data_IF_091153613532
#
_entry.id   IF_091153613532
#
_cell.length_a   1.000
_cell.length_b   1.000
_cell.length_c   1.000
_cell.angle_alpha   90.00
_cell.angle_beta   90.00
_cell.angle_gamma   90.00
#
_symmetry.space_group_name_H-M   'P 1'
#
loop_
_entity.id
_entity.type
_entity.pdbx_description
1 polymer ?
#
# COMPACT_ATOMS: atom_id res chain seq x y z
N UNK A 1 -55.12 34.90 -3.01
CA UNK A 1 -54.15 34.63 -4.04
C UNK A 1 -53.15 34.09 -3.11
N UNK A 2 -52.82 32.37 -3.73
CA UNK A 2 -51.77 32.16 -4.07
C UNK A 2 -51.32 31.32 -2.24
N UNK A 3 -50.84 30.44 -1.77
CA UNK A 3 -51.09 28.52 -2.08
C UNK A 3 -50.81 28.14 -1.24
N UNK A 4 -51.50 27.40 -0.85
CA UNK A 4 -50.99 25.98 0.13
C UNK A 4 -50.48 25.33 -1.03
N UNK A 5 -48.53 24.39 -0.75
CA UNK A 5 -48.02 23.53 -1.70
C UNK A 5 -47.68 23.44 -0.58
N UNK A 6 -46.91 21.74 -0.50
CA UNK A 6 -46.72 20.51 0.95
C UNK A 6 -45.02 20.62 1.17
N UNK A 7 -44.29 20.59 1.42
CA UNK A 7 -43.34 19.82 1.96
C UNK A 7 -42.89 18.78 0.87
N UNK A 8 -41.73 19.17 0.26
CA UNK A 8 -41.12 18.21 -0.52
C UNK A 8 -40.06 17.95 0.02
N UNK A 9 -40.18 16.57 1.13
CA UNK A 9 -39.24 16.07 1.71
C UNK A 9 -38.05 15.87 0.29
N UNK A 10 -36.95 16.32 -0.37
CA UNK A 10 -36.29 16.76 -0.98
C UNK A 10 -34.87 15.37 -0.64
N UNK A 11 -34.85 13.71 -0.50
CA UNK A 11 -34.53 12.53 -0.88
C UNK A 11 -33.09 13.26 -0.76
N UNK A 12 -32.15 14.16 -0.62
CA UNK A 12 -30.77 14.51 -1.22
C UNK A 12 -29.90 13.17 -0.84
N UNK A 13 -30.05 12.16 -1.87
CA UNK A 13 -29.06 11.71 -2.52
C UNK A 13 -27.94 12.16 -2.77
N UNK A 14 -27.43 12.21 -1.18
CA UNK A 14 -25.69 12.21 -1.30
C UNK A 14 -25.12 11.32 -2.59
N UNK A 15 -25.16 11.50 -3.93
CA UNK A 15 -24.01 11.00 -4.53
C UNK A 15 -23.04 11.32 -4.13
N UNK A 16 -21.80 10.31 -3.35
CA UNK A 16 -20.52 10.24 -3.33
C UNK A 16 -19.62 10.53 -4.46
N UNK A 17 -19.25 11.99 -4.48
CA UNK A 17 -18.49 12.26 -5.97
C UNK A 17 -17.09 11.90 -5.39
N UNK A 18 -16.68 10.52 -5.97
CA UNK A 18 -15.48 9.75 -5.31
C UNK A 18 -14.48 10.83 -6.57
N UNK A 19 -13.71 11.72 -5.29
CA UNK A 19 -12.61 12.21 -6.33
C UNK A 19 -11.83 11.40 -6.34
N UNK A 20 -11.22 11.26 -7.46
CA UNK A 20 -10.54 10.16 -8.01
C UNK A 20 -8.85 11.28 -7.69
N UNK A 21 -7.62 10.79 -6.98
CA UNK A 21 -6.65 11.90 -6.60
C UNK A 21 -5.81 11.02 -6.73
N UNK A 22 -4.48 11.37 -7.45
CA UNK A 22 -3.22 10.54 -7.72
C UNK A 22 -2.70 11.10 -6.77
N UNK A 23 -2.25 9.84 -5.88
CA UNK A 23 -1.11 10.31 -4.99
C UNK A 23 -0.16 9.54 -5.41
N UNK A 24 1.10 10.67 -6.10
CA UNK A 24 2.51 11.30 -5.92
C UNK A 24 3.44 10.60 -4.38
N UNK A 25 4.19 10.08 -4.39
CA UNK A 25 5.19 9.34 -3.37
C UNK A 25 6.26 8.78 -3.67
N UNK A 26 7.34 9.22 -2.67
CA UNK A 26 8.53 8.72 -2.62
C UNK A 26 8.84 7.36 -1.60
N UNK A 27 9.90 6.81 -1.25
CA UNK A 27 9.97 5.72 -0.68
C UNK A 27 10.58 6.82 0.91
N UNK A 28 10.37 6.47 1.88
CA UNK A 28 11.33 7.97 2.95
C UNK A 28 12.38 6.99 3.48
N UNK A 29 13.34 7.59 3.41
CA UNK A 29 15.10 6.75 3.95
C UNK A 29 14.73 7.16 5.23
N UNK A 30 13.95 7.95 5.80
CA UNK A 30 13.89 8.00 7.17
C UNK A 30 13.31 6.80 7.69
N UNK A 31 12.36 5.72 7.14
CA UNK A 31 11.62 4.92 7.49
C UNK A 31 12.86 3.61 7.18
N UNK A 32 13.15 3.36 6.42
CA UNK A 32 13.83 2.63 5.82
C UNK A 32 14.83 1.19 6.81
N UNK A 33 14.37 -0.05 6.66
CA UNK A 33 15.82 -0.67 6.99
C UNK A 33 16.98 -0.53 6.52
N UNK A 34 18.35 -1.04 7.15
CA UNK A 34 19.35 -0.83 6.84
C UNK A 34 20.14 -1.81 5.60
N UNK A 35 19.00 -2.69 5.56
CA UNK A 35 19.33 -3.58 4.53
C UNK A 35 18.65 -3.21 2.75
N UNK A 36 18.26 -2.35 2.83
CA UNK A 36 17.16 -1.55 1.56
C UNK A 36 17.95 -0.12 1.46
N UNK A 37 18.84 -0.72 0.49
CA UNK A 37 19.18 0.72 -0.11
C UNK A 37 18.23 1.40 -1.28
N UNK A 38 17.92 2.62 -0.87
CA UNK A 38 16.76 3.54 -1.74
C UNK A 38 17.89 3.95 -3.05
N UNK A 39 16.76 4.03 -4.28
CA UNK A 39 17.78 4.24 -5.82
C UNK A 39 16.54 4.86 -6.70
N UNK A 40 16.88 5.18 -7.94
CA UNK A 40 16.02 6.10 -8.59
C UNK A 40 15.41 6.85 -8.13
N UNK A 41 16.17 8.33 -7.64
CA UNK A 41 15.19 9.30 -7.01
C UNK A 41 14.27 8.26 -6.10
N UNK A 42 15.00 7.50 -5.17
CA UNK A 42 13.68 7.15 -3.64
C UNK A 42 12.36 6.51 -4.32
N UNK A 43 12.41 6.01 -5.78
CA UNK A 43 11.14 5.09 -6.14
C UNK A 43 11.28 3.45 -6.09
N UNK A 44 12.47 3.40 -5.85
CA UNK A 44 13.13 1.88 -5.52
C UNK A 44 13.73 1.80 -4.44
N UNK A 45 13.46 0.41 -3.88
CA UNK A 45 14.82 -0.24 -3.43
C UNK A 45 15.01 -1.42 -3.56
N UNK A 46 16.56 -1.81 -3.40
CA UNK A 46 17.08 -3.03 -3.70
C UNK A 46 17.56 -3.56 -2.16
N UNK A 47 17.11 -4.96 -1.66
CA UNK A 47 17.78 -5.83 -1.22
C UNK A 47 19.19 -5.98 -1.08
N UNK A 48 19.95 -5.24 0.18
CA UNK A 48 21.40 -6.19 0.93
C UNK A 48 21.28 -6.92 1.46
N UNK A 49 21.62 -8.26 1.51
CA UNK A 49 22.05 -9.07 2.45
C UNK A 49 22.80 -8.59 3.61
N UNK A 50 23.59 -7.96 3.71
CA UNK A 50 25.21 -7.63 4.83
C UNK A 50 24.34 -5.77 5.49
N UNK A 51 23.39 -5.41 4.39
CA UNK A 51 22.87 -3.95 4.46
C UNK A 51 24.29 -2.78 5.03
N UNK A 52 23.84 -2.25 5.73
CA UNK A 52 24.63 -0.85 6.34
C UNK A 52 24.65 -1.46 8.02
N UNK A 53 26.02 -1.45 8.02
CA UNK A 53 26.43 -1.83 9.52
C UNK A 53 25.32 -1.00 10.66
N UNK A 54 24.92 -1.33 11.02
CA UNK A 54 23.85 -0.59 12.17
C UNK A 54 24.67 0.09 13.11
N UNK A 55 25.57 0.00 13.88
CA UNK A 55 26.38 0.65 14.41
C UNK A 55 26.52 2.06 13.80
N UNK A 56 26.97 2.62 12.49
CA UNK A 56 27.59 3.38 11.42
C UNK A 56 25.99 4.35 11.51
N UNK A 57 24.89 3.57 11.91
CA UNK A 57 23.37 4.03 11.47
C UNK A 57 22.95 5.73 12.37
N UNK A 58 22.79 6.59 12.11
CA UNK A 58 22.26 7.46 13.43
C UNK A 58 21.32 6.96 13.86
N UNK A 59 20.91 7.01 15.01
CA UNK A 59 19.57 6.96 15.67
C UNK A 59 18.12 7.56 15.12
N UNK A 60 17.28 7.01 14.69
CA UNK A 60 16.49 7.41 14.13
C UNK A 60 14.66 6.75 14.79
N UNK A 61 14.14 6.98 15.49
CA UNK A 61 13.04 6.41 16.03
C UNK A 61 11.85 6.06 15.09
N UNK A 62 12.22 6.72 13.70
CA UNK A 62 11.40 6.31 12.91
C UNK A 62 11.67 4.83 11.35
N UNK A 63 12.88 4.79 11.75
CA UNK A 63 13.47 3.48 11.38
C UNK A 63 13.29 2.08 11.74
N UNK A 64 12.80 0.98 10.53
CA UNK A 64 12.23 0.17 11.09
C UNK A 64 13.64 -0.15 11.18
N UNK A 65 14.08 -1.03 12.19
CA UNK A 65 15.37 -2.28 12.54
C UNK A 65 15.69 -3.55 12.85
N UNK A 66 14.50 -4.30 13.00
CA UNK A 66 13.98 -5.61 12.61
C UNK A 66 13.47 -6.01 11.44
N UNK A 67 12.81 -5.39 10.96
CA UNK A 67 12.70 -5.99 9.74
C UNK A 67 12.91 -4.75 8.42
N UNK A 68 12.95 -5.72 7.29
CA UNK A 68 13.25 -5.01 5.93
C UNK A 68 11.97 -4.38 5.03
N UNK A 69 11.65 -3.17 5.74
CA UNK A 69 11.17 -2.47 5.42
C UNK A 69 10.70 -1.07 4.87
N UNK A 70 9.96 -0.08 4.27
CA UNK A 70 10.24 1.47 3.95
C UNK A 70 8.60 1.75 3.53
N UNK A 71 8.62 2.70 4.32
CA UNK A 71 7.15 3.63 4.22
C UNK A 71 7.47 4.49 3.04
N UNK A 72 6.29 5.11 2.18
CA UNK A 72 5.95 6.04 1.61
C UNK A 72 5.87 7.40 2.28
N UNK A 73 6.35 8.46 1.39
CA UNK A 73 6.38 9.87 2.03
C UNK A 73 4.89 10.80 2.46
N UNK A 74 4.11 9.85 1.30
CA UNK A 74 2.82 10.62 1.47
C UNK A 74 1.19 9.74 2.09
N UNK A 75 0.65 10.69 3.12
CA UNK A 75 -0.07 10.16 3.86
C UNK A 75 -1.47 10.04 3.02
N UNK A 76 -2.59 8.85 3.11
CA UNK A 76 -3.78 8.97 2.44
C UNK A 76 -5.18 9.25 3.28
N UNK A 77 -5.47 10.24 3.47
CA UNK A 77 -6.56 10.26 4.68
C UNK A 77 -8.21 10.34 3.87
N UNK A 78 -8.28 10.00 2.55
CA UNK A 78 -9.20 10.08 2.01
C UNK A 78 -9.13 9.96 0.64
N UNK A 79 -10.02 9.44 -0.43
CA UNK A 79 -10.33 9.02 -1.67
C UNK A 79 -10.08 7.63 -2.51
N UNK A 80 -10.04 7.46 -3.75
CA UNK A 80 -9.47 6.48 -3.86
C UNK A 80 -8.53 6.89 -4.67
N UNK A 81 -7.00 6.01 -4.54
CA UNK A 81 -5.58 6.30 -5.01
C UNK A 81 -5.26 4.58 -5.78
N UNK A 82 -4.42 5.07 -6.76
CA UNK A 82 -3.97 3.92 -7.23
C UNK A 82 -2.42 4.00 -7.44
N UNK A 83 -1.63 2.92 -7.40
CA UNK A 83 -0.23 2.75 -7.93
C UNK A 83 0.16 1.65 -8.12
N UNK A 84 1.09 1.06 -9.31
CA UNK A 84 1.70 -0.15 -9.62
C UNK A 84 3.08 -0.15 -8.69
N UNK A 85 3.62 -1.37 -8.29
CA UNK A 85 4.34 -1.98 -8.27
C UNK A 85 5.70 -3.67 -8.92
N UNK A 86 6.29 -2.79 -9.42
CA UNK A 86 7.66 -3.75 -10.36
C UNK A 86 8.17 -4.43 -9.64
N UNK A 87 8.25 -5.74 -9.47
CA UNK A 87 9.09 -6.69 -8.47
C UNK A 87 9.93 -7.35 -9.39
N UNK A 88 11.45 -7.80 -9.57
CA UNK A 88 12.18 -8.14 -9.85
C UNK A 88 13.50 -8.89 -9.16
N UNK A 89 13.86 -10.36 -9.84
CA UNK A 89 14.54 -11.15 -9.12
C UNK A 89 13.87 -11.37 -7.44
N UNK A 90 12.88 -11.37 -6.63
CA UNK A 90 12.48 -11.38 -5.74
C UNK A 90 11.67 -12.64 -5.58
N UNK A 91 11.94 -13.61 -4.21
CA UNK A 91 10.72 -14.25 -4.43
C UNK A 91 9.78 -14.05 -3.01
N UNK A 92 10.07 -13.19 -1.75
CA UNK A 92 9.86 -12.60 -1.09
C UNK A 92 9.57 -11.41 -0.92
N UNK A 93 7.94 -11.23 -0.58
CA UNK A 93 8.21 -9.48 -0.61
C UNK A 93 6.68 -8.74 0.11
N UNK A 94 6.33 -8.14 0.64
CA UNK A 94 4.85 -7.64 1.02
C UNK A 94 4.85 -6.24 0.36
N UNK A 95 4.16 -6.03 -0.04
CA UNK A 95 3.43 -4.38 -0.61
C UNK A 95 1.78 -4.65 -0.08
N UNK A 96 1.72 -3.20 0.58
CA UNK A 96 0.44 -2.38 0.64
C UNK A 96 -0.08 -1.41 1.17
N UNK A 97 -0.53 -0.91 2.32
CA UNK A 97 -0.29 0.10 3.14
C UNK A 97 -0.32 -0.05 4.61
N UNK A 98 -0.30 0.59 5.76
CA UNK A 98 -0.32 0.38 7.26
C UNK A 98 -0.51 1.94 7.20
N UNK A 99 -0.75 1.93 8.89
CA UNK A 99 -0.95 3.12 9.05
C UNK A 99 0.12 4.08 9.51
N UNK A 100 0.60 5.48 9.63
CA UNK A 100 1.68 6.37 8.95
C UNK A 100 2.40 6.37 10.82
N UNK A 101 1.76 5.97 11.88
CA UNK A 101 2.56 6.17 13.24
C UNK A 101 2.62 4.50 13.76
N UNK A 102 2.46 3.53 12.64
CA UNK A 102 2.65 1.97 13.17
C UNK A 102 3.74 1.68 13.34
N UNK A 103 3.71 0.74 14.82
CA UNK A 103 5.34 0.35 15.19
C UNK A 103 6.04 0.42 14.65
N UNK A 104 7.48 0.95 14.87
CA UNK A 104 8.65 0.58 14.12
C UNK A 104 9.32 -1.01 14.61
N UNK A 105 8.70 -1.56 15.12
CA UNK A 105 9.57 -2.83 15.74
C UNK A 105 8.41 -4.24 15.29
N UNK A 106 7.25 -4.08 14.26
CA UNK A 106 6.56 -5.22 13.94
C UNK A 106 6.79 -5.03 12.17
N UNK A 107 6.50 -6.32 11.92
CA UNK A 107 6.30 -6.29 10.46
C UNK A 107 5.10 -6.05 9.82
N UNK A 108 5.16 -5.63 8.82
CA UNK A 108 3.55 -4.93 7.93
C UNK A 108 2.98 -6.55 7.73
N UNK A 109 1.42 -6.29 8.10
CA UNK A 109 0.63 -7.49 8.37
C UNK A 109 0.40 -8.25 9.65
N UNK A 110 1.61 -8.14 10.60
CA UNK A 110 1.53 -8.57 11.63
C UNK A 110 0.68 -7.83 12.72
N UNK A 111 0.10 -6.86 12.59
CA UNK A 111 -0.68 -5.73 13.58
C UNK A 111 -1.75 -5.49 12.92
N UNK A 112 -3.39 -5.58 13.20
CA UNK A 112 -4.14 -4.72 12.62
C UNK A 112 -3.75 -3.22 12.24
N UNK A 113 -2.84 -2.81 11.89
CA UNK A 113 -2.35 -1.50 11.78
C UNK A 113 -1.22 -1.30 10.56
N UNK A 114 -1.80 -2.52 9.63
CA UNK A 114 -1.19 -2.63 8.36
C UNK A 114 -1.90 -4.08 7.78
N UNK A 115 -2.18 -3.77 6.14
CA UNK A 115 -3.08 -4.24 5.26
C UNK A 115 -2.38 -4.35 3.84
N UNK A 116 -1.51 -6.00 3.92
CA UNK A 116 -0.84 -5.98 2.68
C UNK A 116 -1.48 -7.38 2.05
N UNK A 117 -0.84 -7.40 1.06
CA UNK A 117 -0.45 -8.56 0.07
C UNK A 117 0.77 -9.02 0.09
N UNK A 118 0.94 -10.29 0.06
CA UNK A 118 2.29 -11.18 0.38
C UNK A 118 2.72 -12.03 -0.81
N UNK A 119 3.91 -11.98 -1.21
CA UNK A 119 4.33 -13.42 -2.30
C UNK A 119 5.57 -13.95 -1.59
N UNK A 120 5.22 -15.21 -1.48
CA UNK A 120 6.36 -16.02 -0.85
C UNK A 120 6.31 -17.43 -1.25
N UNK A 121 7.01 -18.00 -1.47
CA UNK A 121 7.42 -19.03 -2.19
C UNK A 121 6.20 -19.47 -3.40
N UNK A 122 6.33 -18.54 -4.11
CA UNK A 122 5.55 -18.74 -5.47
C UNK A 122 4.18 -18.60 -5.35
N UNK A 123 3.96 -18.16 -3.97
CA UNK A 123 2.36 -18.08 -3.67
C UNK A 123 1.92 -16.99 -3.09
N UNK A 124 1.19 -16.56 -3.33
CA UNK A 124 0.45 -14.64 -2.92
C UNK A 124 -0.45 -15.19 -2.04
N UNK A 125 -0.31 -14.15 -0.53
CA UNK A 125 -1.28 -14.12 0.33
C UNK A 125 -1.89 -12.69 0.38
N UNK A 126 -3.37 -12.56 1.47
CA UNK A 126 -3.38 -11.14 2.30
C UNK A 126 -3.01 -11.89 3.40
N UNK A 127 -2.27 -10.71 4.04
CA UNK A 127 -2.09 -10.52 5.56
C UNK A 127 -2.40 -9.31 6.25
N UNK A 128 -2.94 -9.79 7.11
CA UNK A 128 -3.04 -9.21 8.48
C UNK A 128 -3.78 -9.20 9.33
N UNK A 129 -3.51 -8.51 10.47
CA UNK A 129 -3.59 -8.64 12.46
C UNK A 129 -3.16 -10.46 12.26
N UNK A 130 -2.32 -10.69 11.95
CA UNK A 130 -1.39 -11.79 11.93
C UNK A 130 -1.81 -13.00 11.23
N UNK A 131 -3.14 -13.02 10.40
CA UNK A 131 -3.68 -13.96 9.30
C UNK A 131 -3.52 -14.03 8.28
N UNK A 132 -3.00 -14.74 7.51
CA UNK A 132 -2.72 -15.60 6.64
C UNK A 132 -3.22 -16.58 5.84
N UNK A 133 -3.86 -15.71 4.46
CA UNK A 133 -5.41 -16.58 3.63
C UNK A 133 -4.49 -16.20 1.88
N UNK A 134 -4.14 -17.54 1.65
CA UNK A 134 -3.53 -17.41 -0.08
C UNK A 134 -4.72 -17.03 -0.78
N UNK A 135 -4.31 -16.65 -1.92
CA UNK A 135 -4.90 -16.38 -3.02
C UNK A 135 -4.42 -16.94 -4.23
N UNK A 136 -5.52 -17.12 -4.36
CA UNK A 136 -5.41 -18.28 -5.92
C UNK A 136 -5.96 -17.55 -7.58
N UNK A 137 -5.13 -18.51 -8.44
CA UNK A 137 -5.25 -17.57 -9.86
C UNK A 137 -4.72 -16.50 -10.34
N UNK A 138 -3.54 -16.44 -8.99
CA UNK A 138 -2.89 -14.85 -9.82
C UNK A 138 -0.97 -15.84 -9.62
N UNK A 139 -0.76 -15.61 -11.16
CA UNK A 139 1.02 -15.98 -11.39
C UNK A 139 1.69 -15.19 -10.44
N UNK A 140 3.19 -15.22 -10.87
CA UNK A 140 4.53 -14.69 -10.47
C UNK A 140 4.16 -13.07 -11.64
N UNK A 141 3.19 -11.94 -11.09
CA UNK A 141 3.34 -10.73 -12.41
C UNK A 141 4.72 -9.83 -11.96
N UNK A 142 5.52 -9.46 -13.12
CA UNK A 142 6.40 -8.37 -12.65
C UNK A 142 5.66 -7.35 -12.48
N UNK A 143 4.47 -7.01 -12.82
CA UNK A 143 3.81 -5.41 -12.10
C UNK A 143 2.79 -5.61 -11.48
N UNK A 144 2.59 -5.32 -11.00
CA UNK A 144 0.57 -5.64 -9.65
C UNK A 144 0.62 -3.94 -9.82
N UNK A 145 -1.23 -4.06 -9.97
CA UNK A 145 -1.75 -2.51 -9.05
C UNK A 145 -2.14 -2.64 -7.40
N UNK A 146 -2.14 -1.59 -6.87
CA UNK A 146 -2.97 -1.47 -5.78
C UNK A 146 -4.05 -0.18 -5.68
N UNK A 147 -5.08 -0.55 -5.53
CA UNK A 147 -6.19 0.31 -5.56
C UNK A 147 -6.89 0.60 -4.12
N UNK A 148 -6.33 1.86 -3.50
CA UNK A 148 -6.87 1.79 -2.50
C UNK A 148 -7.90 2.48 -2.53
N UNK A 149 -9.08 2.16 -1.51
CA UNK A 149 -10.51 2.97 -1.63
C UNK A 149 -10.45 3.21 -0.31
N UNK A 150 -10.49 4.87 0.01
CA UNK A 150 -10.37 5.00 1.55
C UNK A 150 -12.06 5.14 2.40
N UNK A 151 -12.69 5.40 1.58
CA UNK A 151 -13.98 5.21 2.11
C UNK A 151 -14.84 3.93 2.08
N UNK A 152 -14.31 3.32 0.85
CA UNK A 152 -14.46 1.77 0.81
C UNK A 152 -14.34 1.14 2.21
N UNK A 153 -12.96 1.49 2.78
CA UNK A 153 -12.28 1.10 3.80
C UNK A 153 -11.31 -0.74 2.87
N UNK A 154 -11.42 -0.38 1.79
CA UNK A 154 -10.75 -1.73 1.01
C UNK A 154 -9.45 -0.89 0.42
N UNK A 155 -8.22 -2.24 0.16
CA UNK A 155 -7.31 -2.46 -0.50
C UNK A 155 -7.15 -3.64 -1.69
N UNK A 156 -6.77 -3.18 -2.63
CA UNK A 156 -7.26 -4.35 -3.50
C UNK A 156 -6.22 -4.42 -4.56
N UNK A 157 -5.83 -5.39 -4.92
CA UNK A 157 -4.69 -6.11 -5.63
C UNK A 157 -5.22 -6.42 -7.56
N UNK A 158 -4.49 -5.58 -8.27
CA UNK A 158 -5.01 -5.39 -9.59
C UNK A 158 -3.73 -6.25 -10.38
N UNK A 159 -4.32 -6.82 -11.37
CA UNK A 159 -3.54 -7.06 -12.91
C UNK A 159 -3.59 -5.93 -13.33
N UNK A 160 -2.27 -5.19 -13.38
CA UNK A 160 -2.10 -3.90 -14.40
C UNK A 160 -1.73 -4.12 -15.83
N UNK A 161 -1.57 -5.09 -16.26
CA UNK A 161 -1.62 -5.19 -17.74
C UNK A 161 -3.08 -5.78 -18.16
N UNK A 162 -4.42 -5.93 -17.25
CA UNK A 162 -5.79 -6.14 -17.63
C UNK A 162 -6.20 -5.00 -17.17
N UNK A 163 -5.95 -4.53 -16.13
CA UNK A 163 -7.13 -3.43 -15.22
C UNK A 163 -7.81 -3.98 -14.74
N UNK A 164 -7.68 -5.12 -13.88
CA UNK A 164 -8.69 -5.85 -13.86
C UNK A 164 -8.49 -6.56 -11.91
N UNK A 165 -9.53 -6.03 -11.30
CA UNK A 165 -8.76 -6.56 -9.79
C UNK A 165 -9.12 -8.35 -9.76
N UNK A 166 -7.83 -8.34 -9.22
CA UNK A 166 -7.47 -9.93 -8.51
C UNK A 166 -8.25 -10.14 -7.28
N UNK A 167 -7.87 -9.04 -6.59
CA UNK A 167 -8.23 -9.55 -5.22
C UNK A 167 -9.07 -8.39 -3.98
N UNK A 168 -9.72 -8.36 -3.27
CA UNK A 168 -9.82 -7.16 -2.39
C UNK A 168 -9.61 -7.40 -0.46
N UNK A 169 -8.81 -7.01 -0.17
CA UNK A 169 -8.35 -6.45 1.36
C UNK A 169 -9.69 -5.78 2.07
N UNK A 170 -10.22 -6.71 3.17
CA UNK A 170 -11.43 -5.51 3.56
C UNK A 170 -10.20 -5.04 4.63
N UNK A 171 -10.67 -3.66 5.10
CA UNK A 171 -9.12 -3.02 5.80
C UNK A 171 -10.39 -2.44 7.13
N UNK A 172 -9.60 -1.38 7.90
CA UNK A 172 -10.25 -0.89 9.11
C UNK A 172 -9.22 0.59 9.27
N UNK A 173 -9.30 1.35 8.06
CA UNK A 173 -8.59 2.57 8.75
C UNK A 173 -9.15 3.44 9.34
N UNK A 174 -8.38 3.75 10.43
CA UNK A 174 -8.67 4.78 11.33
C UNK A 174 -8.08 6.16 11.64
N UNK A 175 -7.03 6.40 10.48
CA UNK A 175 -6.40 7.29 10.62
C UNK A 175 -5.63 7.27 9.23
N UNK A 176 -4.53 8.20 9.06
CA UNK A 176 -4.06 8.11 7.94
C UNK A 176 -3.15 6.85 7.78
N UNK A 177 -3.49 7.00 6.35
CA UNK A 177 -2.37 5.31 6.03
C UNK A 177 -1.29 6.19 5.22
N UNK A 178 0.12 5.10 4.91
CA UNK A 178 0.74 5.23 3.89
C UNK A 178 0.96 3.97 2.95
N UNK A 179 1.87 4.10 1.96
CA UNK A 179 2.36 2.98 1.00
C UNK A 179 3.29 2.24 2.03
N UNK A 180 3.20 0.93 2.03
CA UNK A 180 4.33 0.20 3.07
C UNK A 180 4.71 -1.12 2.46
N UNK A 181 6.10 -1.09 2.12
CA UNK A 181 6.88 -2.08 1.40
C UNK A 181 7.51 -2.91 2.20
N UNK A 182 8.17 -4.47 2.13
CA UNK A 182 9.10 -4.98 2.45
C UNK A 182 9.35 -6.06 1.61
N UNK A 183 10.86 -6.05 1.55
CA UNK A 183 11.32 -6.84 0.26
C UNK A 183 12.83 -7.78 1.66
N UNK A 184 13.18 -8.88 1.24
CA UNK A 184 13.84 -9.98 1.35
C UNK A 184 14.88 -9.98 0.24
N UNK A 185 14.78 -10.20 -0.70
CA UNK A 185 15.74 -10.47 -1.97
C UNK A 185 15.03 -9.52 -2.96
N UNK A 186 16.09 -9.30 -4.17
CA UNK A 186 15.95 -8.45 -5.58
C UNK A 186 15.34 -7.08 -5.27
N UNK A 187 14.47 -6.38 -6.21
CA UNK A 187 14.41 -5.44 -6.29
C UNK A 187 13.10 -5.05 -6.33
N UNK A 188 12.33 -3.86 -5.67
CA UNK A 188 11.11 -3.33 -5.92
C UNK A 188 10.95 -1.54 -6.33
N UNK A 189 10.52 -1.60 -7.57
CA UNK A 189 10.05 -0.20 -7.66
C UNK A 189 8.31 0.25 -7.79
N UNK A 190 8.16 1.69 -7.25
CA UNK A 190 6.85 2.12 -7.05
C UNK A 190 6.85 3.07 -8.40
N UNK A 191 5.52 2.95 -9.05
CA UNK A 191 4.95 3.65 -9.88
C UNK A 191 3.80 4.64 -9.27
N UNK A 192 3.78 5.65 -9.20
CA UNK A 192 2.94 6.51 -8.52
C UNK A 192 2.36 7.99 -9.77
N UNK A 193 1.61 8.81 -9.04
CA UNK A 193 0.64 9.54 -9.58
C UNK A 193 0.38 9.20 -10.91
N UNK A 194 -0.34 8.08 -10.87
CA UNK A 194 -1.49 7.18 -11.80
C UNK A 194 -2.89 7.72 -11.26
N UNK A 195 -3.31 7.68 -12.38
CA UNK A 195 -5.15 7.80 -12.56
C UNK A 195 -5.77 6.84 -11.76
N UNK A 196 -6.92 6.84 -11.68
CA UNK A 196 -7.58 4.83 -11.39
C UNK A 196 -7.72 4.61 -12.23
N UNK A 197 -7.56 3.56 -12.91
CA UNK A 197 -8.42 2.41 -13.82
C UNK A 197 -9.68 3.12 -14.35
N UNK A 198 -9.95 3.52 -15.40
CA UNK A 198 -11.69 3.56 -15.63
C UNK A 198 -12.65 1.84 -15.33
N UNK A 199 -11.92 1.60 -15.48
CA UNK A 199 -12.70 -0.13 -15.36
C UNK A 199 -12.51 -0.63 -13.85
N UNK A 200 -12.34 0.17 -12.81
CA UNK A 200 -12.01 -0.43 -11.78
C UNK A 200 -12.69 0.46 -10.53
#
# INVERSE_FOLDING_TARGET
MICMCPFVVEHCCYAAISYFTDISFKLDEKTAHSSLDLFKKDTAIIYRMLGIDPSKIPQNPERFREWAIVLGDAQIVSGRHYWEVTVKRSNEFRIGVADADMSRDECIGVSNRSWVFAYCHSKWFVMQDSKKFPITNIGHPSKVGLLLDYEGQRLNLVDSEKNTLIHTLNADFRGPVVPAFALWDGELLTHSGLDVPENL
#
